data_IF_048484128606
#
_entry.id   IF_048484128606
#
_cell.length_a   1.000
_cell.length_b   1.000
_cell.length_c   1.000
_cell.angle_alpha   90.00
_cell.angle_beta   90.00
_cell.angle_gamma   90.00
#
_symmetry.space_group_name_H-M   'P 1'
#
loop_
_entity.id
_entity.type
_entity.pdbx_description
1 polymer ?
#
# COMPACT_ATOMS: atom_id res chain seq x y z
N UNK A 1 8.74 -12.23 -16.39
CA UNK A 1 9.73 -10.91 -15.46
C UNK A 1 9.47 -10.03 -14.67
N UNK A 2 9.05 -10.89 -13.24
CA UNK A 2 8.71 -10.32 -12.31
C UNK A 2 10.18 -9.50 -11.67
N UNK A 3 10.51 -7.99 -11.44
CA UNK A 3 11.31 -7.33 -10.78
C UNK A 3 11.36 -7.77 -9.40
N UNK A 4 11.90 -8.64 -8.63
CA UNK A 4 12.07 -9.03 -7.35
C UNK A 4 12.53 -7.83 -6.79
N UNK A 5 11.71 -7.09 -6.17
CA UNK A 5 12.49 -6.16 -5.16
C UNK A 5 14.01 -6.39 -3.90
N UNK A 6 14.51 -6.16 -5.00
CA UNK A 6 15.76 -6.02 -4.07
C UNK A 6 15.46 -4.42 -2.91
N UNK A 7 16.38 -4.63 -1.56
CA UNK A 7 16.22 -3.39 -0.62
C UNK A 7 16.51 -2.25 -1.10
N UNK A 8 17.53 -2.13 -2.10
CA UNK A 8 17.88 -1.08 -3.23
C UNK A 8 16.92 -0.14 -3.59
N UNK A 9 15.40 -0.53 -3.82
CA UNK A 9 14.85 -0.02 -4.54
C UNK A 9 13.73 0.60 -3.52
N UNK A 10 14.00 1.33 -2.64
CA UNK A 10 13.09 2.21 -1.33
C UNK A 10 12.16 3.17 -2.34
N UNK A 11 11.31 3.18 -2.67
CA UNK A 11 10.05 4.03 -3.52
C UNK A 11 10.05 5.06 -2.57
N UNK A 12 10.08 5.94 -2.39
CA UNK A 12 9.78 7.79 -1.97
C UNK A 12 8.81 8.31 -2.46
N UNK A 13 8.65 9.78 -1.63
CA UNK A 13 7.57 10.79 -1.74
C UNK A 13 7.95 11.14 -3.60
N UNK A 14 9.18 11.30 -3.58
CA UNK A 14 9.21 12.43 -5.23
C UNK A 14 9.34 10.92 -6.17
N UNK A 15 10.02 10.00 -6.18
CA UNK A 15 9.24 9.34 -7.25
C UNK A 15 7.98 8.97 -7.82
N UNK A 16 7.23 8.90 -6.99
CA UNK A 16 5.81 8.88 -6.70
C UNK A 16 5.43 10.31 -7.51
N UNK A 17 5.49 11.29 -6.87
CA UNK A 17 5.46 12.52 -7.75
C UNK A 17 5.76 12.71 -9.40
N UNK A 18 7.09 12.24 -9.48
CA UNK A 18 7.54 12.25 -10.44
C UNK A 18 6.24 11.38 -11.42
N UNK A 19 5.97 10.51 -11.30
CA UNK A 19 4.73 9.52 -11.86
C UNK A 19 3.67 9.85 -12.30
N UNK A 20 3.11 11.24 -11.51
CA UNK A 20 2.25 11.94 -12.06
C UNK A 20 2.20 12.03 -13.30
N UNK A 21 0.77 11.39 -14.14
CA UNK A 21 0.40 11.67 -15.57
C UNK A 21 1.47 10.83 -16.59
N UNK A 22 2.17 9.69 -16.05
CA UNK A 22 2.99 8.79 -16.94
C UNK A 22 2.31 7.59 -16.33
N UNK A 23 3.73 6.57 -15.62
CA UNK A 23 3.37 5.05 -15.45
C UNK A 23 2.25 5.20 -13.98
N UNK A 24 1.51 4.61 -14.28
CA UNK A 24 -0.04 4.50 -12.91
C UNK A 24 1.30 3.55 -11.92
N UNK A 25 0.28 4.03 -10.34
CA UNK A 25 1.33 3.39 -9.37
C UNK A 25 0.18 2.55 -8.97
N UNK A 26 1.01 1.31 -8.54
CA UNK A 26 -0.13 0.34 -7.69
C UNK A 26 0.12 0.88 -6.33
N UNK A 27 -1.10 0.93 -6.07
CA UNK A 27 -1.34 0.88 -4.96
C UNK A 27 -2.06 -0.08 -3.83
N UNK A 28 -1.78 -0.89 -2.64
CA UNK A 28 -3.18 -1.77 -2.05
C UNK A 28 -2.85 -1.35 -0.47
N UNK A 29 -4.06 -1.88 0.30
CA UNK A 29 -4.04 -1.59 1.63
C UNK A 29 -3.25 -2.78 2.34
N UNK A 30 -2.74 -2.50 2.94
CA UNK A 30 -2.46 -3.79 4.10
C UNK A 30 -2.13 -3.58 5.44
N UNK A 31 -3.23 -4.31 6.43
CA UNK A 31 -3.16 -3.58 8.29
C UNK A 31 -2.65 -4.80 8.60
N UNK A 32 -2.33 -5.85 8.37
CA UNK A 32 -1.45 -6.94 8.97
C UNK A 32 0.06 -7.07 8.33
N UNK A 33 1.09 -7.31 9.31
CA UNK A 33 2.41 -7.66 9.05
C UNK A 33 2.76 -9.47 7.81
N UNK A 34 1.80 -9.92 7.83
CA UNK A 34 1.66 -11.23 6.75
C UNK A 34 1.87 -10.64 5.36
N UNK A 35 0.22 -9.66 5.27
CA UNK A 35 0.03 -9.35 4.22
C UNK A 35 0.81 -8.21 3.46
N UNK A 36 1.34 -7.35 4.09
CA UNK A 36 2.45 -6.41 4.02
C UNK A 36 3.45 -7.19 3.02
N UNK A 37 4.01 -7.86 4.14
CA UNK A 37 5.45 -8.91 3.53
C UNK A 37 5.16 -9.88 2.07
N UNK A 38 3.91 -10.30 2.00
CA UNK A 38 3.32 -10.92 0.83
C UNK A 38 3.15 -10.17 0.11
N UNK A 39 2.56 -8.96 -0.02
CA UNK A 39 2.43 -7.59 -0.89
C UNK A 39 3.28 -7.13 -1.42
N UNK A 40 4.36 -6.60 -0.71
CA UNK A 40 5.56 -6.17 -0.48
C UNK A 40 6.04 -5.31 -2.37
N UNK A 41 6.44 -6.99 -2.43
CA UNK A 41 6.83 -6.86 -4.00
C UNK A 41 6.18 -7.00 -5.03
N UNK A 42 4.95 -6.57 -4.86
CA UNK A 42 3.59 -6.05 -6.06
C UNK A 42 3.04 -4.71 -6.20
N UNK A 43 3.69 -3.96 -5.01
CA UNK A 43 3.14 -2.83 -5.34
C UNK A 43 4.30 -1.59 -5.03
N UNK A 44 3.77 -0.26 -5.38
CA UNK A 44 4.32 0.49 -5.53
C UNK A 44 4.39 1.27 -3.97
N UNK A 45 3.49 0.67 -3.67
CA UNK A 45 3.01 1.89 -1.69
C UNK A 45 2.13 0.73 -1.63
N UNK A 46 2.58 0.44 0.12
CA UNK A 46 1.36 0.03 0.76
C UNK A 46 0.40 1.35 1.58
N UNK A 47 -0.90 1.27 1.74
CA UNK A 47 -1.54 2.29 2.39
C UNK A 47 -1.97 1.80 3.70
N UNK A 48 -1.30 2.00 4.77
CA UNK A 48 -2.50 1.79 5.93
C UNK A 48 -3.46 3.15 6.18
N UNK A 49 -4.78 2.79 5.86
CA UNK A 49 -5.90 3.03 6.01
C UNK A 49 -7.03 2.87 6.99
N UNK A 50 -7.79 4.21 7.43
CA UNK A 50 -8.88 4.02 8.53
C UNK A 50 -10.01 3.02 7.83
N UNK A 51 -9.96 2.77 6.59
CA UNK A 51 -10.50 1.42 6.25
C UNK A 51 -10.27 0.01 6.93
N UNK A 52 -9.60 -0.64 7.87
CA UNK A 52 -9.51 -0.93 8.67
C UNK A 52 -10.72 -1.12 9.53
N UNK A 53 -11.26 -0.09 9.97
CA UNK A 53 -12.75 -0.01 10.82
C UNK A 53 -14.34 -0.84 10.07
N UNK A 54 -13.79 -0.49 8.56
CA UNK A 54 -15.24 -1.61 7.91
C UNK A 54 -14.63 -2.94 7.31
N UNK A 55 -13.25 -3.19 7.37
CA UNK A 55 -12.56 -4.67 6.59
C UNK A 55 -12.36 -5.61 7.87
N UNK A 56 -11.82 -4.77 8.74
CA UNK A 56 -11.36 -5.97 9.82
C UNK A 56 -12.32 -5.74 11.05
N UNK A 57 -12.63 -4.49 11.52
CA UNK A 57 -13.76 -4.76 12.70
C UNK A 57 -15.33 -4.71 12.32
N UNK A 58 -15.66 -4.86 11.19
CA UNK A 58 -17.07 -4.43 10.42
C UNK A 58 -17.81 -3.36 10.98
N UNK A 59 -17.51 -2.16 10.97
CA UNK A 59 -18.16 -0.88 10.90
C UNK A 59 -18.76 -0.37 9.59
N UNK A 60 -19.91 0.06 9.75
CA UNK A 60 -20.43 0.58 8.59
C UNK A 60 -19.27 1.75 7.88
N UNK A 61 -18.63 2.64 8.95
CA UNK A 61 -18.13 3.77 8.44
C UNK A 61 -16.83 3.42 9.03
N UNK A 62 -16.20 4.56 8.95
CA UNK A 62 -14.37 4.50 8.99
C UNK A 62 -14.33 5.72 10.45
N UNK A 63 -15.19 5.73 10.99
CA UNK A 63 -15.39 7.40 12.19
C UNK A 63 -14.99 6.52 13.21
N UNK A 64 -15.09 5.05 13.51
CA UNK A 64 -14.49 4.13 14.69
C UNK A 64 -13.25 3.83 14.57
N UNK A 65 -12.28 4.31 13.34
CA UNK A 65 -11.30 3.98 13.46
C UNK A 65 -10.32 4.85 14.58
N UNK A 66 -9.78 3.98 15.85
CA UNK A 66 -8.15 4.81 16.05
C UNK A 66 -6.77 4.40 16.50
#
# INVERSE_FOLDING_TARGET
MTRKPSADSRINAEDIRRRKGGVPIVCLTAYTYPVARLLDPHVDLLLVGDSVAMVLHGHATTLGAS
#
